data_IF_938681543617
#
_entry.id   IF_938681543617
#
_cell.length_a   1.000
_cell.length_b   1.000
_cell.length_c   1.000
_cell.angle_alpha   90.00
_cell.angle_beta   90.00
_cell.angle_gamma   90.00
#
_symmetry.space_group_name_H-M   'P 1'
#
loop_
_entity.id
_entity.type
_entity.pdbx_description
1 polymer ?
#
# COMPACT_ATOMS: atom_id res chain seq x y z
N UNK A 1 -13.45 -13.16 2.72
CA UNK A 1 -11.92 -12.79 2.04
C UNK A 1 -12.44 -11.30 1.23
N UNK A 2 -11.94 -10.38 0.95
CA UNK A 2 -11.67 -8.50 0.84
C UNK A 2 -11.81 -8.96 -0.72
N UNK A 3 -12.11 -8.72 -1.32
CA UNK A 3 -12.75 -8.83 -3.02
C UNK A 3 -11.52 -7.79 -3.42
N UNK A 4 -11.02 -6.65 -3.18
CA UNK A 4 -10.31 -5.87 -3.27
C UNK A 4 -8.86 -6.21 -3.40
N UNK A 5 -8.22 -6.92 -2.22
CA UNK A 5 -6.95 -7.32 -1.47
C UNK A 5 -7.28 -8.87 -2.43
N UNK A 6 -8.10 -9.23 -2.96
CA UNK A 6 -7.78 -10.47 -4.05
C UNK A 6 -7.64 -10.34 -5.36
N UNK A 7 -8.19 -9.31 -5.57
CA UNK A 7 -7.80 -8.47 -6.49
C UNK A 7 -6.47 -7.90 -6.82
N UNK A 8 -5.51 -7.57 -5.40
CA UNK A 8 -4.31 -6.65 -5.52
C UNK A 8 -3.37 -8.29 -5.63
N UNK A 9 -3.54 -8.85 -5.01
CA UNK A 9 -3.06 -10.31 -4.66
C UNK A 9 -2.98 -10.87 -6.22
N UNK A 10 -4.02 -10.72 -7.31
CA UNK A 10 -3.80 -11.58 -8.57
C UNK A 10 -2.93 -10.45 -9.55
N UNK A 11 -2.97 -9.55 -9.38
CA UNK A 11 -1.94 -8.92 -10.03
C UNK A 11 -0.60 -9.00 -9.87
N UNK A 12 -0.41 -9.41 -8.25
CA UNK A 12 1.05 -9.16 -7.95
C UNK A 12 1.47 -10.61 -8.62
N UNK A 13 0.66 -11.80 -8.86
CA UNK A 13 0.86 -12.66 -9.28
C UNK A 13 1.40 -13.05 -10.84
N UNK A 14 0.66 -11.97 -11.47
CA UNK A 14 1.41 -11.50 -12.90
C UNK A 14 2.54 -11.49 -12.72
N UNK A 15 2.95 -11.53 -14.39
CA UNK A 15 4.47 -11.58 -14.69
C UNK A 15 5.34 -10.56 -15.08
N UNK A 16 4.27 -9.48 -15.05
CA UNK A 16 5.04 -7.93 -15.94
C UNK A 16 4.85 -7.32 -14.81
N UNK A 17 5.76 -6.12 -14.81
CA UNK A 17 6.23 -4.70 -13.82
C UNK A 17 5.22 -4.35 -14.15
N UNK A 18 4.40 -4.14 -15.23
CA UNK A 18 3.13 -3.70 -15.37
C UNK A 18 2.12 -3.73 -14.15
N UNK A 19 1.58 -4.94 -14.10
CA UNK A 19 0.84 -5.52 -13.36
C UNK A 19 1.30 -5.33 -11.59
N UNK A 20 1.96 -5.61 -11.45
CA UNK A 20 3.24 -4.98 -10.22
C UNK A 20 2.73 -3.41 -10.09
N UNK A 21 2.72 -2.99 -10.95
CA UNK A 21 2.72 -1.49 -10.33
C UNK A 21 1.28 -1.08 -10.32
N UNK A 22 0.62 -2.23 -10.88
CA UNK A 22 -0.95 -1.34 -10.49
C UNK A 22 -1.42 -2.32 -9.09
N UNK A 23 -0.69 -3.25 -8.77
CA UNK A 23 -1.14 -4.46 -7.49
C UNK A 23 -1.02 -3.15 -6.51
N UNK A 24 0.20 -2.32 -6.72
CA UNK A 24 1.35 -1.34 -5.56
C UNK A 24 -0.08 -0.17 -5.87
N UNK A 25 -0.36 0.06 -6.72
CA UNK A 25 -1.35 1.32 -6.66
C UNK A 25 -2.73 1.11 -6.34
N UNK A 26 -3.74 0.11 -6.45
CA UNK A 26 -4.49 -0.21 -6.27
C UNK A 26 -4.18 -0.48 -4.42
N UNK A 27 -3.27 -0.96 -4.07
CA UNK A 27 -3.26 -1.36 -2.14
C UNK A 27 -3.21 -0.13 -2.04
N UNK A 28 -2.33 1.06 -2.15
CA UNK A 28 -2.14 2.43 -2.05
C UNK A 28 -3.85 2.91 -1.62
N UNK A 29 -4.62 2.96 -2.80
CA UNK A 29 -5.86 3.59 -3.33
C UNK A 29 -6.65 2.41 -1.44
N UNK A 30 -6.76 1.27 -1.45
CA UNK A 30 -7.27 1.12 -0.51
C UNK A 30 -6.82 1.59 0.68
N UNK A 31 -5.41 1.82 1.17
CA UNK A 31 -5.04 1.49 2.50
C UNK A 31 -5.73 3.82 2.23
N UNK A 32 -5.55 4.65 1.31
CA UNK A 32 -6.23 5.69 1.77
C UNK A 32 -7.72 5.58 2.19
N UNK A 33 -8.62 4.32 1.74
CA UNK A 33 -9.38 4.48 1.97
C UNK A 33 -10.60 3.55 3.46
N UNK A 34 -9.16 2.65 3.80
CA UNK A 34 -9.09 2.27 5.01
C UNK A 34 -8.78 3.05 6.28
N UNK A 35 -7.48 3.99 5.59
CA UNK A 35 -7.35 5.07 7.05
C UNK A 35 -8.19 6.22 7.02
N UNK A 36 -9.15 6.88 5.96
CA UNK A 36 -10.11 7.52 5.65
C UNK A 36 -11.35 7.04 6.88
N UNK A 37 -11.34 5.51 7.06
CA UNK A 37 -12.95 4.97 7.38
C UNK A 37 -12.54 5.21 9.02
N UNK A 38 -11.14 5.11 9.07
CA UNK A 38 -10.45 5.11 10.89
C UNK A 38 -10.40 6.10 10.98
N UNK A 39 -10.88 7.24 10.78
CA UNK A 39 -10.74 8.31 11.57
C UNK A 39 -9.40 9.79 11.56
N UNK A 40 -8.23 8.62 10.55
CA UNK A 40 -7.14 9.97 9.99
C UNK A 40 -7.32 10.84 8.87
N UNK A 41 -7.04 11.71 9.39
CA UNK A 41 -7.24 13.21 8.64
C UNK A 41 -5.98 13.87 7.08
N UNK A 42 -6.65 14.03 5.91
CA UNK A 42 -5.79 14.48 5.81
C UNK A 42 -5.48 13.99 4.18
N UNK A 43 -5.30 14.86 2.85
CA UNK A 43 -5.21 14.57 1.45
C UNK A 43 -4.33 13.30 0.90
N UNK A 44 -4.57 12.23 0.98
CA UNK A 44 -4.12 10.88 0.74
C UNK A 44 -3.21 10.49 1.92
N UNK A 45 -2.68 9.45 1.45
CA UNK A 45 -1.80 8.69 2.09
C UNK A 45 -0.96 9.63 3.10
N UNK A 46 -0.19 9.91 2.68
CA UNK A 46 1.09 10.65 3.38
C UNK A 46 0.85 11.47 4.63
N UNK A 47 -0.39 12.61 3.89
CA UNK A 47 -0.15 13.21 4.98
C UNK A 47 -1.50 12.78 6.16
N UNK A 48 -2.49 11.71 6.02
CA UNK A 48 -2.63 10.52 6.99
C UNK A 48 -1.94 9.82 8.07
N UNK A 49 -1.01 9.31 7.17
CA UNK A 49 0.01 8.87 8.03
C UNK A 49 0.81 9.83 8.87
N UNK A 50 0.93 10.96 8.25
CA UNK A 50 1.50 12.53 9.51
C UNK A 50 0.94 12.45 10.53
N UNK A 51 -0.49 12.21 10.56
CA UNK A 51 -1.26 12.59 12.14
C UNK A 51 -1.10 11.50 12.46
N UNK A 52 -0.76 9.92 12.44
CA UNK A 52 -1.11 8.83 13.07
C UNK A 52 0.37 8.56 14.33
N UNK A 53 -0.40 8.00 15.24
CA UNK A 53 0.45 7.68 16.56
C UNK A 53 0.96 6.45 16.17
N UNK A 54 2.10 6.16 16.59
CA UNK A 54 2.70 4.54 16.52
C UNK A 54 1.82 3.69 17.89
N UNK A 55 1.23 4.86 18.64
CA UNK A 55 0.72 3.59 19.70
C UNK A 55 -0.63 3.01 19.12
N UNK A 56 -1.16 3.59 18.78
CA UNK A 56 -2.44 3.13 17.89
C UNK A 56 -2.39 2.54 17.14
N UNK A 57 -1.23 2.59 15.88
CA UNK A 57 -1.11 2.25 14.16
C UNK A 57 0.53 1.54 14.95
N UNK A 58 0.33 -0.25 15.37
CA UNK A 58 1.96 -0.74 15.20
C UNK A 58 2.23 -0.05 13.97
N UNK A 59 1.66 -0.95 12.98
CA UNK A 59 1.99 -1.08 11.49
C UNK A 59 2.75 0.28 10.76
N UNK A 60 2.35 1.27 11.57
CA UNK A 60 2.64 2.69 10.74
C UNK A 60 4.15 2.13 10.16
N UNK A 61 5.11 2.10 10.44
CA UNK A 61 6.63 2.27 9.90
C UNK A 61 5.79 1.31 8.29
N UNK A 62 4.77 0.15 8.41
CA UNK A 62 4.86 -0.58 7.50
C UNK A 62 4.57 -0.08 6.18
N UNK A 63 3.05 0.64 6.72
CA UNK A 63 2.46 1.63 5.93
C UNK A 63 3.75 2.96 5.22
N UNK A 64 4.67 3.26 5.65
CA UNK A 64 5.28 4.55 5.50
C UNK A 64 6.33 3.56 4.12
N UNK A 65 6.90 2.46 4.58
CA UNK A 65 7.48 1.84 3.67
C UNK A 65 7.27 1.24 2.30
N UNK A 66 6.01 1.09 2.71
CA UNK A 66 4.54 0.62 1.19
C UNK A 66 4.85 2.12 0.59
N UNK A 67 4.09 2.88 1.24
CA UNK A 67 3.37 3.97 0.38
C UNK A 67 4.82 5.05 -0.12
N UNK A 68 6.10 4.72 0.12
CA UNK A 68 7.36 5.42 -0.41
C UNK A 68 7.60 5.02 -1.49
N UNK A 69 7.41 3.00 -1.42
CA UNK A 69 7.55 3.01 -2.95
C UNK A 69 6.50 3.22 -4.24
N UNK A 70 5.40 3.07 -4.01
CA UNK A 70 4.38 3.91 -4.75
C UNK A 70 5.06 5.50 -4.92
N UNK A 71 4.95 5.99 -4.12
CA UNK A 71 5.57 7.32 -4.39
C UNK A 71 6.59 7.43 -5.83
N UNK A 72 7.72 6.53 -5.53
CA UNK A 72 8.79 6.59 -6.95
C UNK A 72 8.07 5.69 -7.85
N UNK A 73 7.30 5.35 -8.01
CA UNK A 73 6.39 5.06 -9.24
C UNK A 73 5.40 6.08 -9.80
N UNK A 74 4.64 6.78 -8.60
CA UNK A 74 4.64 7.94 -9.38
C UNK A 74 5.34 9.16 -10.24
N UNK A 75 6.39 9.04 -8.73
CA UNK A 75 7.06 10.26 -9.75
C UNK A 75 8.44 9.66 -10.90
N UNK A 76 8.71 8.62 -10.65
CA UNK A 76 9.57 8.46 -11.46
C UNK A 76 8.84 7.30 -13.17
N UNK A 77 7.86 7.00 -12.66
CA UNK A 77 6.99 6.30 -14.14
C UNK A 77 8.08 4.80 -14.72
N UNK A 78 7.88 4.56 -15.59
CA UNK A 78 8.37 3.78 -16.17
C UNK A 78 9.68 3.48 -16.09
N UNK A 79 10.85 4.77 -15.42
CA UNK A 79 12.29 4.73 -15.14
C UNK A 79 12.26 3.83 -13.59
N UNK A 80 11.58 3.91 -12.95
CA UNK A 80 11.16 3.16 -11.73
C UNK A 80 11.63 2.08 -12.03
N UNK A 81 12.74 0.96 -11.76
CA UNK A 81 13.05 -0.14 -12.00
C UNK A 81 12.30 -1.44 -10.89
N UNK A 82 10.93 -1.51 -11.03
CA UNK A 82 10.14 -2.50 -10.41
C UNK A 82 10.59 -3.78 -10.17
N UNK A 83 11.40 -4.40 -9.35
CA UNK A 83 11.53 -5.61 -9.27
C UNK A 83 10.28 -6.67 -8.72
N UNK A 84 10.35 -8.26 -8.93
CA UNK A 84 9.34 -9.03 -8.15
C UNK A 84 9.29 -8.82 -6.59
N UNK A 85 10.73 -8.91 -6.14
CA UNK A 85 11.20 -8.93 -4.70
C UNK A 85 10.45 -7.99 -4.41
N UNK A 86 11.07 -6.37 -4.63
CA UNK A 86 9.97 -5.03 -4.46
C UNK A 86 8.93 -5.55 -4.10
N UNK A 87 8.57 -5.69 -5.47
CA UNK A 87 6.43 -5.41 -5.42
C UNK A 87 6.13 -6.32 -4.64
N UNK A 88 6.68 -7.40 -3.77
CA UNK A 88 6.74 -8.28 -3.23
C UNK A 88 6.31 -8.23 -1.64
N UNK A 89 7.40 -7.57 -1.14
CA UNK A 89 7.94 -6.69 -0.02
C UNK A 89 6.97 -5.31 -0.15
N UNK A 90 6.74 -5.03 -0.94
CA UNK A 90 5.99 -3.65 -0.78
C UNK A 90 3.95 -3.97 -0.51
N UNK A 91 3.87 -5.14 -1.07
CA UNK A 91 3.06 -5.61 -0.51
C UNK A 91 2.49 -6.56 0.77
N UNK A 92 3.21 -6.64 0.79
CA UNK A 92 3.55 -7.63 2.39
C UNK A 92 3.26 -6.40 3.58
N UNK A 93 4.12 -5.11 2.94
CA UNK A 93 3.89 -4.11 3.96
C UNK A 93 2.55 -3.45 4.10
N UNK A 94 1.56 -3.78 2.88
CA UNK A 94 0.23 -3.31 3.26
C UNK A 94 -0.51 -4.20 3.76
N UNK A 95 -0.02 -5.75 3.33
CA UNK A 95 -1.26 -6.97 3.74
C UNK A 95 -0.87 -6.74 5.63
N UNK A 96 0.32 -6.29 6.28
CA UNK A 96 0.51 -6.29 7.31
C UNK A 96 -0.46 -4.86 8.15
N UNK A 97 -0.66 -3.62 7.22
CA UNK A 97 -1.74 -2.95 8.07
C UNK A 97 -3.05 -3.68 7.71
N UNK A 98 -3.73 -3.14 6.33
CA UNK A 98 -4.92 -4.24 6.63
C UNK A 98 -4.99 -5.60 7.28
N UNK A 99 -4.06 -5.97 8.26
CA UNK A 99 -4.82 -7.16 9.06
C UNK A 99 -4.58 -6.65 10.43
N UNK A 100 -3.71 -5.75 10.95
CA UNK A 100 -3.59 -4.81 12.18
C UNK A 100 -5.33 -4.18 11.91
N UNK A 101 -5.71 -3.83 10.75
CA UNK A 101 -6.86 -2.73 10.94
C UNK A 101 -8.34 -3.71 10.69
N UNK A 102 -8.04 -5.21 10.57
CA UNK A 102 -8.57 -6.20 10.54
C UNK A 102 -9.74 -6.33 9.38
N UNK A 103 -9.33 -5.71 8.28
CA UNK A 103 -10.23 -5.95 6.87
C UNK A 103 -9.60 -6.66 6.19
N UNK A 104 -8.64 -7.56 6.51
CA UNK A 104 -8.36 -8.94 6.02
C UNK A 104 -8.27 -9.87 6.70
#
# INVERSE_FOLDING_TARGET
MHPRFEHIQSLLEGNSPSEWREAIIEADIMLDDVLHKRGYVGDGVGEKLKSADKKSFGTLQNAWEAHKVRNLIAHQGSTFDLSETIAGRTLAHYEAVFREFKVI
#
